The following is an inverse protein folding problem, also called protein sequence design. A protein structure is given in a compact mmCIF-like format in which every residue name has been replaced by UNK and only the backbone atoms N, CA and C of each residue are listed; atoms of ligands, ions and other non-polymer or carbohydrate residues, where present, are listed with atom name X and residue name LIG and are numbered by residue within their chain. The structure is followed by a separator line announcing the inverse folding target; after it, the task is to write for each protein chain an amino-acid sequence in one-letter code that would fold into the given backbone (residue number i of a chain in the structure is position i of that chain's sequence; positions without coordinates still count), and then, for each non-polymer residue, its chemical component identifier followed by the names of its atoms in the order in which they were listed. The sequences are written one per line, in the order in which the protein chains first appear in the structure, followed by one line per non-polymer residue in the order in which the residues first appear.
data_IF_331261559094
#
_entry.id   IF_331261559094
#
_cell.length_a   1.000
_cell.length_b   1.000
_cell.length_c   1.000
_cell.angle_alpha   90.00
_cell.angle_beta   90.00
_cell.angle_gamma   90.00
#
_symmetry.space_group_name_H-M   'P 1'
#
loop_
_entity.id
_entity.type
_entity.pdbx_description
1 polymer ?
#
# COMPACT_ATOMS: atom_id res chain seq x y z
N UNK A 1 1.95 -17.42 5.38
CA UNK A 1 0.32 -16.94 4.97
C UNK A 1 -0.13 -17.95 4.11
N UNK A 2 -1.37 -18.04 4.71
CA UNK A 2 -2.30 -19.17 3.64
C UNK A 2 -3.06 -19.16 2.52
N UNK A 3 -2.24 -18.63 1.22
CA UNK A 3 -2.76 -18.00 0.05
C UNK A 3 -3.21 -18.80 -0.60
N UNK A 4 -4.10 -19.30 -1.16
CA UNK A 4 -4.83 -20.80 -1.94
C UNK A 4 -4.57 -20.59 -3.44
N UNK A 5 -4.78 -19.57 -3.45
CA UNK A 5 -4.59 -19.20 -5.21
C UNK A 5 -3.94 -17.85 -5.21
N UNK A 6 -3.10 -17.76 -5.85
CA UNK A 6 -1.77 -16.73 -6.04
C UNK A 6 -2.57 -15.65 -7.47
N UNK A 7 -2.72 -17.02 -8.31
CA UNK A 7 -3.39 -16.48 -9.64
C UNK A 7 -4.58 -15.47 -9.49
N UNK A 8 -5.28 -15.15 -8.60
CA UNK A 8 -6.50 -14.45 -8.51
C UNK A 8 -5.89 -12.96 -8.14
N UNK A 9 -4.77 -12.63 -7.50
CA UNK A 9 -4.62 -11.64 -6.70
C UNK A 9 -3.81 -10.90 -8.10
N UNK A 10 -4.27 -9.79 -7.69
CA UNK A 10 -3.75 -7.98 -8.72
C UNK A 10 -2.32 -7.85 -8.37
N UNK A 11 -1.88 -7.91 -9.47
CA UNK A 11 -0.13 -7.50 -9.61
C UNK A 11 -0.22 -5.45 -9.75
N UNK A 12 0.56 -5.08 -9.08
CA UNK A 12 0.68 -3.60 -8.70
C UNK A 12 2.06 -3.38 -8.96
N UNK A 13 2.18 -2.35 -10.46
CA UNK A 13 3.11 -1.65 -10.62
C UNK A 13 3.25 -0.47 -9.67
N UNK A 14 3.89 0.15 -9.12
CA UNK A 14 3.93 1.39 -8.73
C UNK A 14 5.63 2.52 -8.72
N UNK A 15 5.16 3.31 -9.38
CA UNK A 15 6.40 4.09 -9.38
C UNK A 15 6.97 4.83 -7.64
N UNK A 16 8.14 4.62 -7.38
CA UNK A 16 8.94 5.17 -6.53
C UNK A 16 9.29 6.46 -6.41
N UNK A 17 9.20 7.21 -6.24
CA UNK A 17 10.12 8.72 -5.95
C UNK A 17 10.82 8.57 -4.91
N UNK A 18 11.27 9.97 -4.64
CA UNK A 18 12.07 10.02 -3.41
C UNK A 18 11.11 10.20 -1.94
N UNK A 19 9.66 10.64 -2.17
CA UNK A 19 8.83 11.31 -1.02
C UNK A 19 8.55 9.42 -0.97
N UNK A 20 8.11 8.72 -1.67
CA UNK A 20 7.65 7.38 -1.97
C UNK A 20 8.63 6.46 -1.08
N UNK A 21 10.02 6.73 -1.25
CA UNK A 21 11.01 5.87 -0.91
C UNK A 21 10.86 6.22 0.52
N UNK A 22 10.85 7.40 1.36
CA UNK A 22 11.45 7.91 2.44
C UNK A 22 10.73 7.34 3.38
N UNK A 23 9.02 7.48 2.87
CA UNK A 23 7.47 7.12 3.23
C UNK A 23 7.50 5.32 3.53
N UNK A 24 8.26 4.96 2.63
CA UNK A 24 8.50 3.34 2.53
C UNK A 24 9.44 2.93 3.61
N UNK A 25 10.38 3.84 3.46
CA UNK A 25 11.84 3.60 4.38
C UNK A 25 11.14 3.61 5.92
N UNK A 26 10.45 4.87 6.04
CA UNK A 26 10.25 4.97 7.53
C UNK A 26 8.99 3.78 7.85
N UNK A 27 8.41 3.74 7.18
CA UNK A 27 6.97 2.54 7.34
C UNK A 27 7.62 0.94 7.58
N UNK A 28 8.73 0.75 7.08
CA UNK A 28 9.27 -0.31 7.13
C UNK A 28 9.88 -0.23 8.51
N UNK A 29 10.95 0.09 8.82
CA UNK A 29 11.18 0.46 10.57
C UNK A 29 10.12 0.27 11.22
N UNK A 30 8.67 0.73 10.73
CA UNK A 30 8.56 0.83 12.10
C UNK A 30 6.96 -0.28 11.93
N UNK A 31 6.68 -1.36 10.46
CA UNK A 31 5.61 -2.01 10.59
C UNK A 31 6.41 -3.02 9.80
N UNK A 32 5.22 -4.18 10.04
CA UNK A 32 4.98 -5.56 9.05
C UNK A 32 5.15 -5.07 7.48
N UNK A 33 4.11 -4.34 7.32
CA UNK A 33 3.19 -4.16 6.21
C UNK A 33 3.34 -2.64 5.91
N UNK A 34 4.30 -2.61 5.34
CA UNK A 34 4.89 -1.38 4.99
C UNK A 34 4.13 -0.72 3.84
N UNK A 35 4.50 -1.86 2.89
CA UNK A 35 3.51 -1.92 1.34
C UNK A 35 2.13 -1.37 1.44
N UNK A 36 1.23 -1.77 2.10
CA UNK A 36 -0.04 -1.79 2.34
C UNK A 36 0.11 -0.52 3.17
N UNK A 37 0.82 -0.27 4.26
CA UNK A 37 0.79 1.24 4.56
C UNK A 37 0.75 2.35 3.78
N UNK A 38 2.00 2.49 2.95
CA UNK A 38 2.08 3.66 1.91
C UNK A 38 1.06 3.12 0.54
N UNK A 39 0.91 2.07 0.13
CA UNK A 39 0.20 2.23 -1.32
C UNK A 39 -1.32 1.50 -1.43
N UNK A 40 -1.59 0.68 -0.47
CA UNK A 40 -3.19 0.36 -0.49
C UNK A 40 -3.97 0.84 0.82
N UNK A 41 -3.38 2.21 1.56
CA UNK A 41 -4.25 3.04 2.74
C UNK A 41 -5.45 3.11 1.83
N UNK A 42 -6.61 2.72 2.16
CA UNK A 42 -7.74 3.91 1.54
C UNK A 42 -8.04 5.21 2.46
N UNK A 43 -7.60 6.40 1.47
CA UNK A 43 -8.29 7.63 1.95
C UNK A 43 -9.83 7.33 1.95
N UNK A 44 -10.20 7.32 3.10
CA UNK A 44 -11.92 7.22 3.31
C UNK A 44 -12.51 8.45 2.67
N UNK A 45 -13.26 8.18 1.61
CA UNK A 45 -14.08 8.48 0.56
C UNK A 45 -14.56 9.40 1.61
N UNK A 46 -14.06 10.86 0.99
CA UNK A 46 -14.98 12.00 1.23
C UNK A 46 -16.58 11.78 0.94
N UNK A 47 -17.80 11.46 1.14
CA UNK A 47 -18.50 11.76 0.56
C UNK A 47 -18.77 12.81 0.14
N UNK A 48 -18.89 13.68 -0.40
CA UNK A 48 -19.24 15.01 -1.05
C UNK A 48 -21.11 14.55 -1.44
N UNK A 49 -22.02 14.45 -0.09
CA UNK A 49 -22.72 15.02 -0.35
C UNK A 49 -22.95 16.07 -0.76
N UNK A 50 -24.42 16.13 -1.78
CA UNK A 50 -24.68 17.13 -3.47
C UNK A 50 -25.41 18.04 -2.64
#
# INVERSE_FOLDING_TARGET
FNVQQVDALEEKVVDVGINEGVELLTASLQSKNALTNVFLTQKAGKKRCK
#
